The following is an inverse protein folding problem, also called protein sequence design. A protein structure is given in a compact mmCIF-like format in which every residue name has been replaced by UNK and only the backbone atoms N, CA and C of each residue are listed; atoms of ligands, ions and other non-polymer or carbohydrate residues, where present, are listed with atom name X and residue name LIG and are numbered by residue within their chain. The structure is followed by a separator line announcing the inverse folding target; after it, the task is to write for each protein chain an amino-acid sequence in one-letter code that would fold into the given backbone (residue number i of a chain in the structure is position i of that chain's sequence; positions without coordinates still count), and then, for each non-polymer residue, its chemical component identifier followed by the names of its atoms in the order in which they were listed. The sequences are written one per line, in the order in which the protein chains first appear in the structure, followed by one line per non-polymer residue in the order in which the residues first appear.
data_IF_769357139173
#
_entry.id   IF_769357139173
#
_cell.length_a   1.000
_cell.length_b   1.000
_cell.length_c   1.000
_cell.angle_alpha   90.00
_cell.angle_beta   90.00
_cell.angle_gamma   90.00
#
_symmetry.space_group_name_H-M   'P 1'
#
loop_
_entity.id
_entity.type
_entity.pdbx_description
1 polymer ?
#
# COMPACT_ATOMS: atom_id res chain seq x y z
N UNK A 1 6.90 12.86 3.63
CA UNK A 1 6.48 11.82 4.72
C UNK A 1 7.04 10.57 4.67
N UNK A 2 7.15 10.38 6.11
CA UNK A 2 8.09 9.10 6.13
C UNK A 2 7.06 7.98 5.88
N UNK A 3 7.13 6.84 5.23
CA UNK A 3 6.41 5.83 5.27
C UNK A 3 6.84 4.53 5.77
N UNK A 4 6.78 3.91 6.94
CA UNK A 4 7.46 2.78 7.56
C UNK A 4 6.74 1.27 6.91
N UNK A 5 7.42 0.56 6.38
CA UNK A 5 7.27 -0.68 6.07
C UNK A 5 7.29 -1.77 7.63
N UNK A 6 6.33 -2.39 8.19
CA UNK A 6 6.92 -3.49 9.47
C UNK A 6 5.95 -4.78 9.10
N UNK A 7 6.66 -5.27 9.47
CA UNK A 7 6.58 -7.18 9.37
C UNK A 7 5.40 -7.29 10.53
N UNK A 8 4.07 -7.69 10.38
CA UNK A 8 3.38 -8.05 11.34
C UNK A 8 2.15 -9.72 11.39
N UNK A 9 3.37 -10.30 10.43
CA UNK A 9 2.98 -11.89 10.42
C UNK A 9 3.86 -12.56 9.18
N UNK A 10 3.45 -13.59 9.16
CA UNK A 10 4.01 -14.72 8.01
C UNK A 10 4.42 -14.48 6.41
N UNK A 11 2.70 -14.06 6.38
CA UNK A 11 2.01 -13.18 4.86
C UNK A 11 1.47 -11.67 5.16
N UNK A 12 2.00 -10.81 6.14
CA UNK A 12 1.26 -9.19 6.77
C UNK A 12 2.32 -8.57 6.97
N UNK A 13 2.00 -7.45 6.26
CA UNK A 13 2.63 -6.29 6.84
C UNK A 13 1.97 -5.08 6.97
N UNK A 14 2.46 -4.09 7.65
CA UNK A 14 1.81 -3.05 8.24
C UNK A 14 2.61 -1.69 7.75
N UNK A 15 1.91 -0.88 6.77
CA UNK A 15 2.63 0.31 6.44
C UNK A 15 1.92 1.49 7.08
N UNK A 16 2.83 1.66 8.18
CA UNK A 16 2.71 3.29 8.92
C UNK A 16 3.09 4.61 8.10
N UNK A 17 2.18 5.42 8.72
CA UNK A 17 2.70 6.60 7.85
C UNK A 17 2.14 7.74 9.16
N UNK A 18 2.83 9.01 8.91
CA UNK A 18 2.61 10.19 9.81
C UNK A 18 1.50 10.92 9.42
N UNK A 19 1.12 11.38 8.39
CA UNK A 19 -0.03 12.29 8.38
C UNK A 19 -1.11 11.15 7.84
N UNK A 20 -2.19 11.55 7.60
CA UNK A 20 -3.29 10.71 6.74
C UNK A 20 -3.07 10.69 4.87
N UNK A 21 -3.33 9.54 4.98
CA UNK A 21 -3.35 8.79 3.25
C UNK A 21 -4.38 9.52 2.95
N UNK A 22 -4.24 9.87 1.41
CA UNK A 22 -5.07 11.02 0.91
C UNK A 22 -5.10 9.48 -0.26
N UNK A 23 -5.90 8.89 -0.44
CA UNK A 23 -6.34 8.07 -1.35
C UNK A 23 -7.86 7.74 -2.42
N UNK A 24 -8.16 7.45 -2.91
CA UNK A 24 -9.24 6.34 -3.19
C UNK A 24 -10.49 5.88 -2.16
N UNK A 25 -11.51 6.39 -1.80
CA UNK A 25 -12.02 6.21 -0.49
C UNK A 25 -12.28 4.53 -0.66
N UNK A 26 -12.69 3.83 -1.97
CA UNK A 26 -12.71 2.63 -2.28
C UNK A 26 -11.53 1.58 -2.17
N UNK A 27 -10.83 2.74 -1.98
CA UNK A 27 -9.24 1.43 -2.09
C UNK A 27 -9.07 0.20 -1.15
N UNK A 28 -8.92 -0.74 -1.85
CA UNK A 28 -9.03 -2.04 -1.61
C UNK A 28 -7.68 -3.12 -1.23
N UNK A 29 -6.68 -2.44 -2.18
CA UNK A 29 -4.94 -3.36 -2.16
C UNK A 29 -4.18 -2.10 -1.89
N UNK A 30 -3.05 -2.15 -2.01
CA UNK A 30 -1.59 -1.53 -1.52
C UNK A 30 -0.88 -2.22 -2.47
N UNK A 31 0.11 -1.30 -3.02
CA UNK A 31 1.46 -1.76 -3.72
C UNK A 31 2.54 -0.61 -2.92
N UNK A 32 3.75 -1.25 -2.22
CA UNK A 32 4.55 -0.48 -2.02
C UNK A 32 5.72 -1.15 -2.83
N UNK A 33 6.38 0.19 -3.29
CA UNK A 33 7.59 -0.30 -3.70
C UNK A 33 8.64 0.03 -2.73
N UNK A 34 9.21 -0.50 -2.48
CA UNK A 34 10.68 -0.63 -1.94
C UNK A 34 11.91 -0.12 -2.36
N UNK A 35 12.82 0.26 -1.77
CA UNK A 35 14.46 0.69 -2.43
C UNK A 35 14.94 -0.73 -3.50
N UNK A 36 15.16 0.08 -5.03
CA UNK A 36 15.62 -1.71 -5.05
C UNK A 36 14.62 -2.30 -5.84
N UNK A 37 13.72 -1.55 -6.22
CA UNK A 37 12.87 -2.01 -7.23
C UNK A 37 11.86 -3.62 -6.50
N UNK A 38 12.34 -3.61 -4.97
CA UNK A 38 11.43 -4.87 -4.65
C UNK A 38 9.86 -4.80 -4.15
N UNK A 39 8.79 -5.54 -4.31
CA UNK A 39 7.44 -4.70 -4.50
C UNK A 39 6.78 -5.82 -3.41
N UNK A 40 6.28 -5.22 -2.54
CA UNK A 40 4.76 -5.64 -1.76
C UNK A 40 3.94 -5.13 -1.99
N UNK A 41 2.78 -6.15 -2.31
CA UNK A 41 1.18 -6.01 -2.71
C UNK A 41 0.23 -6.71 -2.05
N UNK A 42 -0.62 -6.09 -2.01
CA UNK A 42 -2.14 -7.56 -1.40
C UNK A 42 -3.42 -6.20 -1.13
N UNK A 43 -3.85 -7.19 -0.60
CA UNK A 43 -5.15 -6.78 -0.34
C UNK A 43 -5.10 -5.86 1.25
N UNK A 44 -6.00 -4.82 1.21
CA UNK A 44 -6.29 -4.01 2.71
C UNK A 44 -6.85 -4.85 3.58
N UNK A 45 -6.69 -5.21 4.61
CA UNK A 45 -7.09 -5.96 4.94
C UNK A 45 -7.69 -5.12 6.79
N UNK A 46 -7.22 -4.11 7.44
CA UNK A 46 -7.21 -3.15 8.49
C UNK A 46 -6.45 -1.96 7.86
N UNK A 47 -6.99 -1.01 8.99
CA UNK A 47 -6.33 0.34 9.07
C UNK A 47 -6.95 0.97 9.49
N UNK A 48 -5.97 1.80 9.82
CA UNK A 48 -6.68 3.29 10.72
C UNK A 48 -6.11 4.42 9.49
N UNK A 49 -6.92 5.45 9.10
CA UNK A 49 -6.45 6.73 8.88
C UNK A 49 -7.34 8.10 9.34
N UNK A 50 -6.22 8.82 9.90
CA UNK A 50 -6.42 9.82 10.74
C UNK A 50 -5.84 10.87 10.84
N UNK A 51 -6.16 12.19 10.85
CA UNK A 51 -5.04 13.34 10.36
C UNK A 51 -3.69 13.57 10.93
N UNK A 52 -3.98 13.00 11.90
CA UNK A 52 -2.49 12.58 12.62
C UNK A 52 -1.61 11.25 12.31
N UNK A 53 -1.67 10.37 10.89
CA UNK A 53 -1.25 9.35 10.69
C UNK A 53 -2.33 8.20 10.68
N UNK A 54 -1.62 7.02 10.48
CA UNK A 54 -2.12 5.84 10.66
C UNK A 54 -1.66 5.01 10.24
N UNK A 55 -2.26 3.60 9.86
CA UNK A 55 -1.57 2.64 9.19
C UNK A 55 -2.57 1.88 8.33
N UNK A 56 -2.19 0.79 7.29
CA UNK A 56 -2.91 -0.42 6.32
C UNK A 56 -2.41 -1.18 6.82
N UNK A 57 -2.70 -2.43 7.17
CA UNK A 57 -2.48 -3.74 6.77
C UNK A 57 -2.91 -4.69 5.76
N UNK A 58 -1.88 -5.06 4.90
CA UNK A 58 -2.19 -5.98 3.95
C UNK A 58 -1.58 -7.12 3.95
N UNK A 59 -2.33 -8.08 3.64
CA UNK A 59 -2.26 -9.28 3.35
C UNK A 59 -1.32 -9.73 1.76
N UNK A 60 0.20 -10.23 2.10
CA UNK A 60 0.93 -10.13 0.69
C UNK A 60 0.04 -11.09 0.38
N UNK A 61 0.03 -11.18 -1.09
CA UNK A 61 0.10 -12.48 -1.84
C UNK A 61 1.40 -12.89 -2.70
N UNK A 62 1.41 -14.24 -2.34
CA UNK A 62 2.86 -14.34 -2.48
C UNK A 62 3.15 -14.75 -3.85
N UNK A 63 2.88 -13.87 -5.29
CA UNK A 63 3.35 -13.80 -6.07
C UNK A 63 3.92 -12.53 -6.70
N UNK A 64 5.64 -12.74 -6.85
CA UNK A 64 6.18 -12.35 -7.74
C UNK A 64 5.98 -11.74 -9.08
N UNK A 65 4.55 -10.84 -9.22
CA UNK A 65 4.18 -10.75 -10.15
C UNK A 65 4.82 -9.43 -11.21
N UNK A 66 5.54 -9.53 -12.34
CA UNK A 66 6.25 -8.94 -13.07
C UNK A 66 5.59 -7.54 -12.88
N UNK A 67 6.10 -6.23 -13.23
CA UNK A 67 5.68 -5.21 -13.53
C UNK A 67 5.15 -5.07 -15.04
N UNK A 68 3.79 -5.64 -15.12
CA UNK A 68 3.31 -5.39 -15.93
C UNK A 68 2.76 -3.92 -15.98
N UNK A 69 3.35 -2.79 -17.13
CA UNK A 69 3.41 -1.83 -17.25
C UNK A 69 1.32 -1.71 -17.22
N UNK A 70 0.93 -0.94 -16.24
CA UNK A 70 -0.26 -1.12 -16.07
C UNK A 70 -0.97 -0.55 -17.41
N UNK A 71 -2.09 -1.06 -17.92
CA UNK A 71 -2.80 -0.54 -19.48
C UNK A 71 -3.53 0.51 -19.29
N UNK A 72 -3.87 1.13 -17.68
CA UNK A 72 -4.31 2.42 -17.61
C UNK A 72 -3.73 3.49 -17.63
N UNK A 73 -3.25 4.02 -19.09
CA UNK A 73 -2.30 5.38 -18.98
C UNK A 73 -3.62 6.47 -18.97
N UNK A 74 -4.11 6.40 -18.35
CA UNK A 74 -5.23 7.63 -17.08
C UNK A 74 -4.90 7.24 -16.39
N UNK A 75 -4.02 7.51 -15.48
CA UNK A 75 -3.97 8.04 -14.25
C UNK A 75 -4.78 8.36 -13.06
N UNK A 76 -5.03 7.91 -12.43
CA UNK A 76 -6.49 8.47 -11.99
C UNK A 76 -6.65 9.94 -11.44
N UNK A 77 -7.27 10.69 -11.55
CA UNK A 77 -7.41 12.32 -11.35
C UNK A 77 -7.45 12.05 -10.13
N UNK A 78 -6.80 13.12 -9.52
CA UNK A 78 -7.35 13.25 -8.06
C UNK A 78 -8.22 14.14 -7.85
N UNK A 79 -9.70 14.34 -7.64
CA UNK A 79 -10.43 15.80 -6.89
C UNK A 79 -10.28 15.83 -5.50
#
# INVERSE_FOLDING_TARGET
MPVRLRNAGATRFRVEFDRNLRGPEQANALRVVLPGGLLQQGPIVDGRNKPGGGWLLIDVEAHELPLEPSAYLNGWKWQ
#
